data_IF_478435662604
#
_entry.id   IF_478435662604
#
_cell.length_a   1.000
_cell.length_b   1.000
_cell.length_c   1.000
_cell.angle_alpha   90.00
_cell.angle_beta   90.00
_cell.angle_gamma   90.00
#
_symmetry.space_group_name_H-M   'P 1'
#
loop_
_entity.id
_entity.type
_entity.pdbx_description
1 polymer ?
#
# COMPACT_ATOMS: atom_id res chain seq x y z
N UNK A 1 -40.47 0.91 7.28
CA UNK A 1 -39.73 0.29 8.53
C UNK A 1 -38.85 -0.50 7.79
N UNK A 2 -37.43 -0.69 6.97
CA UNK A 2 -36.64 -1.26 6.00
C UNK A 2 -35.71 -2.09 7.34
N UNK A 3 -35.06 -3.19 7.52
CA UNK A 3 -34.59 -3.46 8.53
C UNK A 3 -33.15 -3.73 7.76
N UNK A 4 -32.37 -3.35 8.34
CA UNK A 4 -30.76 -3.25 8.10
C UNK A 4 -30.19 -5.04 7.79
N UNK A 5 -29.59 -5.13 6.55
CA UNK A 5 -29.23 -6.22 6.05
C UNK A 5 -27.69 -6.37 6.90
N UNK A 6 -27.79 -7.54 7.97
CA UNK A 6 -26.84 -7.85 8.94
C UNK A 6 -26.14 -9.22 7.69
N UNK A 7 -25.40 -9.11 6.30
CA UNK A 7 -24.78 -10.03 5.66
C UNK A 7 -23.95 -9.87 4.65
N UNK A 8 -23.56 -8.59 4.55
CA UNK A 8 -23.04 -8.53 3.34
C UNK A 8 -21.58 -8.89 3.02
N UNK A 9 -20.89 -9.23 4.20
CA UNK A 9 -19.53 -9.79 4.14
C UNK A 9 -19.33 -10.77 3.51
N UNK A 10 -19.93 -12.01 3.52
CA UNK A 10 -19.46 -13.41 3.37
C UNK A 10 -20.11 -13.61 1.45
N UNK A 11 -21.11 -13.05 1.23
CA UNK A 11 -22.25 -12.60 -0.31
C UNK A 11 -20.92 -12.32 -0.93
N UNK A 12 -20.44 -11.24 -0.57
CA UNK A 12 -19.50 -10.39 -1.45
C UNK A 12 -17.76 -11.18 -2.40
N UNK A 13 -17.63 -12.42 -1.00
CA UNK A 13 -16.49 -13.21 -1.10
C UNK A 13 -16.93 -14.75 -1.81
N UNK A 14 -18.26 -14.68 -2.07
CA UNK A 14 -18.29 -15.68 -3.00
C UNK A 14 -19.13 -15.42 -4.45
N UNK A 15 -19.18 -13.88 -4.37
CA UNK A 15 -19.64 -13.23 -5.68
C UNK A 15 -18.07 -13.03 -6.93
N UNK A 16 -18.67 -13.82 -7.76
CA UNK A 16 -17.26 -13.40 -9.14
C UNK A 16 -17.66 -11.79 -9.97
N UNK A 17 -19.11 -11.17 -9.62
CA UNK A 17 -19.16 -9.82 -9.81
C UNK A 17 -18.85 -9.00 -9.95
N UNK A 18 -17.34 -8.40 -10.75
CA UNK A 18 -16.57 -7.29 -10.63
C UNK A 18 -17.63 -6.12 -10.38
N UNK A 19 -18.95 -5.68 -10.56
CA UNK A 19 -19.72 -4.42 -10.42
C UNK A 19 -20.18 -4.50 -8.89
N UNK A 20 -20.01 -5.68 -8.31
CA UNK A 20 -20.60 -5.89 -6.68
C UNK A 20 -19.24 -5.57 -6.14
N UNK A 21 -18.03 -5.93 -5.99
CA UNK A 21 -16.75 -5.65 -6.06
C UNK A 21 -16.44 -4.17 -5.96
N UNK A 22 -16.90 -3.77 -7.05
CA UNK A 22 -16.49 -1.82 -7.40
C UNK A 22 -17.44 -1.21 -6.41
N UNK A 23 -18.62 -1.57 -6.33
CA UNK A 23 -19.84 -1.06 -5.42
C UNK A 23 -19.12 -1.10 -4.49
N UNK A 24 -18.26 -2.36 -3.57
CA UNK A 24 -17.81 -2.35 -1.94
C UNK A 24 -16.85 -1.12 -1.94
N UNK A 25 -16.15 -1.46 -2.57
CA UNK A 25 -14.83 -0.48 -3.00
C UNK A 25 -15.21 0.99 -3.30
N UNK A 26 -16.65 1.74 -3.37
CA UNK A 26 -17.27 3.04 -3.32
C UNK A 26 -17.45 3.25 -2.01
N UNK A 27 -17.95 2.22 -1.40
CA UNK A 27 -17.83 2.07 0.13
C UNK A 27 -16.77 2.73 1.00
N UNK A 28 -15.68 2.22 0.41
CA UNK A 28 -14.24 2.43 1.38
C UNK A 28 -14.42 3.78 2.03
N UNK A 29 -14.24 5.12 1.90
CA UNK A 29 -13.92 6.60 2.25
C UNK A 29 -15.01 6.29 3.16
N UNK A 30 -16.47 6.00 2.82
CA UNK A 30 -17.35 6.32 4.40
C UNK A 30 -17.10 5.18 5.42
N UNK A 31 -16.62 3.71 5.29
CA UNK A 31 -15.83 2.89 6.07
C UNK A 31 -14.54 3.62 7.10
N UNK A 32 -13.78 4.06 6.07
CA UNK A 32 -12.28 5.02 6.24
C UNK A 32 -12.96 6.68 7.55
N UNK A 33 -14.19 6.72 7.05
CA UNK A 33 -14.53 8.00 8.01
C UNK A 33 -15.07 7.32 9.12
N UNK A 34 -15.80 6.27 9.67
CA UNK A 34 -16.24 5.43 10.44
C UNK A 34 -15.14 5.16 11.17
N UNK A 35 -13.83 4.48 10.87
CA UNK A 35 -12.45 3.78 11.11
C UNK A 35 -11.85 5.59 12.15
N UNK A 36 -11.55 6.41 11.08
CA UNK A 36 -10.99 7.33 11.54
C UNK A 36 -11.78 8.07 13.08
N UNK A 37 -13.27 8.13 13.23
CA UNK A 37 -14.37 8.69 14.18
C UNK A 37 -13.97 7.40 15.20
N UNK A 38 -13.95 6.15 14.91
CA UNK A 38 -14.25 5.15 16.26
C UNK A 38 -12.59 5.55 17.05
N UNK A 39 -11.40 5.69 16.76
CA UNK A 39 -10.20 6.02 17.41
C UNK A 39 -10.52 7.29 18.00
N UNK A 40 -9.96 6.62 19.83
CA UNK A 40 -9.53 7.81 20.40
C UNK A 40 -8.94 9.17 20.13
N UNK A 41 -9.25 10.25 20.46
CA UNK A 41 -9.36 11.70 20.87
C UNK A 41 -7.82 11.77 21.15
N UNK A 42 -7.00 11.86 20.27
CA UNK A 42 -5.67 12.50 20.59
C UNK A 42 -4.65 11.58 19.50
N UNK A 43 -5.21 10.49 18.67
CA UNK A 43 -4.50 9.53 17.73
C UNK A 43 -4.84 9.90 16.36
N UNK A 44 -4.13 10.35 15.49
CA UNK A 44 -4.31 10.31 13.97
C UNK A 44 -5.60 10.29 13.82
N UNK A 45 -6.45 10.24 14.00
CA UNK A 45 -7.84 10.18 13.07
C UNK A 45 -7.71 10.74 11.59
N UNK A 46 -7.21 11.74 11.48
CA UNK A 46 -7.32 13.23 10.36
C UNK A 46 -6.14 13.03 9.66
N UNK A 47 -4.75 12.17 10.52
CA UNK A 47 -3.47 11.56 9.84
C UNK A 47 -4.19 10.33 8.84
N UNK A 48 -4.95 9.48 9.19
CA UNK A 48 -5.25 8.18 8.72
C UNK A 48 -5.97 8.52 7.64
N UNK A 49 -7.14 9.38 6.69
CA UNK A 49 -7.79 9.64 5.63
C UNK A 49 -6.35 10.47 4.55
N UNK A 50 -5.75 11.24 5.35
CA UNK A 50 -4.38 11.56 4.29
C UNK A 50 -3.55 10.62 3.95
N UNK A 51 -3.48 10.50 5.46
CA UNK A 51 -1.76 8.87 4.93
C UNK A 51 -2.74 7.49 3.68
N UNK A 52 -3.54 7.44 4.11
CA UNK A 52 -4.81 7.11 3.04
C UNK A 52 -4.46 7.31 1.61
N UNK A 53 -5.29 8.76 1.79
CA UNK A 53 -5.18 9.25 0.49
C UNK A 53 -3.54 9.24 -0.73
N UNK A 54 -2.50 9.76 0.42
CA UNK A 54 -1.57 9.72 0.20
C UNK A 54 -0.64 8.25 -0.63
N UNK A 55 -1.15 6.94 0.29
CA UNK A 55 -1.08 5.68 -0.35
C UNK A 55 -1.77 5.74 -1.23
N UNK A 56 -2.78 5.89 -1.71
CA UNK A 56 -3.65 5.27 -2.80
C UNK A 56 -3.05 6.44 -4.38
N UNK A 57 -3.01 7.64 -4.11
CA UNK A 57 -2.89 8.19 -5.26
C UNK A 57 -1.60 8.89 -5.37
N UNK A 58 -0.58 9.38 -4.47
CA UNK A 58 0.29 10.29 -3.90
C UNK A 58 1.45 9.45 -4.52
N UNK A 59 1.83 8.32 -3.84
CA UNK A 59 2.55 7.07 -3.86
C UNK A 59 3.49 6.83 -4.90
N UNK A 60 2.43 6.39 -5.73
CA UNK A 60 2.00 6.20 -6.98
C UNK A 60 2.83 6.41 -7.95
N UNK A 61 1.99 7.95 -7.89
CA UNK A 61 2.67 9.07 -8.53
C UNK A 61 4.32 9.66 -9.12
N UNK A 62 4.21 9.52 -7.16
CA UNK A 62 5.99 10.09 -6.69
C UNK A 62 7.05 8.94 -7.28
N UNK A 63 6.50 7.63 -6.88
CA UNK A 63 7.76 6.50 -7.55
C UNK A 63 7.44 6.70 -9.12
N UNK A 64 6.11 6.51 -9.46
CA UNK A 64 6.18 6.57 -11.30
C UNK A 64 7.15 7.72 -12.49
N UNK A 65 6.93 8.80 -11.73
CA UNK A 65 7.19 10.07 -12.35
C UNK A 65 9.16 10.31 -12.32
N UNK A 66 9.76 9.04 -11.29
CA UNK A 66 10.64 8.77 -11.15
C UNK A 66 11.61 8.45 -12.14
N UNK A 67 12.83 8.73 -13.28
CA UNK A 67 13.04 7.90 -13.74
C UNK A 67 13.67 6.26 -13.74
N UNK A 68 14.22 6.39 -12.40
CA UNK A 68 14.35 4.71 -11.84
C UNK A 68 13.19 4.95 -11.14
N UNK A 69 11.97 3.78 -10.46
CA UNK A 69 11.20 4.22 -9.75
C UNK A 69 11.63 3.24 -8.13
N UNK A 70 11.59 4.07 -7.74
CA UNK A 70 12.11 4.12 -6.31
C UNK A 70 11.49 4.62 -5.21
N UNK A 71 11.32 4.19 -3.82
CA UNK A 71 11.13 4.77 -2.73
C UNK A 71 12.08 5.36 -1.98
N UNK A 72 12.00 6.37 -1.58
CA UNK A 72 12.96 7.45 -0.39
C UNK A 72 12.83 6.96 0.92
N UNK A 73 13.68 6.92 2.10
CA UNK A 73 13.66 6.37 3.40
C UNK A 73 12.26 7.22 4.13
N UNK A 74 11.71 8.29 3.74
CA UNK A 74 11.18 9.39 4.43
C UNK A 74 9.46 8.50 4.18
N UNK A 75 9.15 7.98 2.47
CA UNK A 75 8.09 7.49 1.64
C UNK A 75 8.10 5.85 2.97
N UNK A 76 9.19 5.44 2.43
CA UNK A 76 9.09 4.07 3.40
C UNK A 76 8.76 4.39 5.24
N UNK A 77 9.39 5.42 5.87
CA UNK A 77 8.93 6.02 7.03
C UNK A 77 6.85 6.27 7.29
N UNK A 78 6.44 6.98 6.04
CA UNK A 78 5.79 7.41 5.76
C UNK A 78 4.50 5.95 5.47
N UNK A 79 4.91 5.39 4.62
CA UNK A 79 4.19 3.75 4.88
C UNK A 79 3.95 2.98 5.79
N UNK A 80 5.02 3.05 6.80
CA UNK A 80 5.09 2.05 8.19
C UNK A 80 3.86 3.01 8.89
N UNK A 81 4.10 4.37 8.67
CA UNK A 81 3.04 5.29 9.55
C UNK A 81 1.50 4.88 8.84
N UNK A 82 1.69 4.54 7.75
CA UNK A 82 0.17 4.77 6.95
C UNK A 82 -0.77 3.00 7.51
N UNK A 83 0.49 1.96 7.58
CA UNK A 83 0.13 0.80 8.09
C UNK A 83 -0.19 0.57 9.56
N UNK A 84 0.77 0.92 10.29
CA UNK A 84 0.31 0.73 11.87
C UNK A 84 -0.75 1.87 12.36
N UNK A 85 -0.99 2.60 11.39
CA UNK A 85 -2.29 3.69 11.64
C UNK A 85 -3.68 3.07 11.54
N UNK A 86 -3.44 2.09 9.99
CA UNK A 86 -4.54 1.50 10.15
C UNK A 86 -4.99 -0.04 11.12
N UNK A 87 -3.81 -0.44 11.12
CA UNK A 87 -3.68 -1.77 12.70
C UNK A 87 -3.35 -1.54 13.84
N UNK A 88 -2.79 -2.49 14.92
CA UNK A 88 -2.29 -2.44 16.14
C UNK A 88 -0.75 -1.73 15.65
N UNK A 89 -1.22 -0.19 16.69
CA UNK A 89 0.34 0.46 17.28
C UNK A 89 1.49 0.13 17.53
N UNK A 90 2.61 -0.39 16.86
CA UNK A 90 3.68 -0.88 17.26
C UNK A 90 5.16 -0.04 17.14
N UNK A 91 5.24 0.50 18.19
CA UNK A 91 6.50 1.54 17.74
C UNK A 91 7.57 0.94 17.71
N UNK A 92 8.37 -0.23 18.21
CA UNK A 92 9.28 -0.68 17.93
C UNK A 92 9.71 -0.81 16.26
N UNK A 93 8.69 -1.38 15.20
CA UNK A 93 8.48 -1.22 13.76
C UNK A 93 9.14 -0.28 13.49
N UNK A 94 8.17 1.09 14.03
CA UNK A 94 8.91 2.58 13.40
C UNK A 94 10.42 2.39 13.41
N UNK A 95 10.84 2.18 14.75
CA UNK A 95 12.73 2.40 15.11
C UNK A 95 13.18 1.53 14.27
N UNK A 96 13.00 0.08 13.61
CA UNK A 96 13.67 -0.15 13.04
C UNK A 96 13.59 0.30 11.77
N UNK A 97 12.66 0.82 11.47
CA UNK A 97 12.23 1.26 9.74
C UNK A 97 13.19 2.48 9.89
N UNK A 98 13.47 3.13 10.76
CA UNK A 98 14.55 4.32 10.95
C UNK A 98 15.68 4.31 10.79
N UNK A 99 16.13 2.67 11.60
CA UNK A 99 17.29 2.16 11.19
C UNK A 99 18.22 1.74 10.00
N UNK A 100 16.87 1.83 8.80
CA UNK A 100 17.40 1.59 7.18
C UNK A 100 18.37 2.74 6.70
N UNK A 101 19.66 2.51 6.57
CA UNK A 101 20.06 3.70 5.50
C UNK A 101 18.96 4.28 4.07
N UNK A 102 19.23 5.54 3.83
CA UNK A 102 18.64 5.71 2.58
C UNK A 102 19.27 5.05 1.36
N UNK A 103 20.39 4.97 1.37
CA UNK A 103 20.89 4.41 0.34
C UNK A 103 19.99 2.82 -0.12
N UNK A 104 20.43 2.18 1.30
CA UNK A 104 19.94 0.76 1.05
C UNK A 104 18.12 0.83 0.91
N UNK A 105 17.32 1.02 1.05
CA UNK A 105 16.18 1.92 0.93
C UNK A 105 15.86 1.92 -0.52
N UNK A 106 16.40 2.93 -1.36
CA UNK A 106 16.48 3.40 -2.52
C UNK A 106 17.11 1.97 -3.51
N UNK A 107 17.95 1.10 -3.45
CA UNK A 107 18.44 0.26 -3.85
C UNK A 107 17.77 -0.95 -4.10
N UNK A 108 17.23 -1.25 -2.74
CA UNK A 108 16.08 -2.65 -2.54
C UNK A 108 14.79 -2.25 -3.09
N UNK A 109 14.90 -1.33 -2.93
CA UNK A 109 13.15 -0.51 -3.36
C UNK A 109 13.53 -0.71 -5.02
N UNK A 110 14.09 -0.27 -5.51
CA UNK A 110 14.42 0.43 -6.88
C UNK A 110 14.48 -1.50 -8.06
N UNK A 111 15.65 -2.01 -7.22
CA UNK A 111 15.35 -3.29 -7.36
C UNK A 111 13.89 -4.10 -7.35
N UNK A 112 13.24 -3.98 -6.53
CA UNK A 112 12.12 -4.75 -6.12
C UNK A 112 11.34 -4.45 -7.60
N UNK A 113 11.06 -2.86 -7.64
CA UNK A 113 10.30 -2.35 -8.42
C UNK A 113 10.41 -2.93 -9.92
N UNK A 114 11.85 -2.89 -10.25
CA UNK A 114 12.23 -3.48 -11.32
C UNK A 114 12.22 -4.69 -11.71
N UNK A 115 11.88 -5.68 -10.79
CA UNK A 115 11.67 -7.37 -10.88
C UNK A 115 10.16 -7.26 -11.22
N UNK A 116 9.14 -5.75 -11.33
CA UNK A 116 8.25 -6.84 -11.99
C UNK A 116 8.13 -6.67 -13.41
N UNK A 117 7.23 -7.62 -13.87
CA UNK A 117 5.99 -8.62 -13.25
C UNK A 117 6.38 -9.16 -12.30
N UNK A 118 7.38 -9.97 -12.26
CA UNK A 118 7.71 -10.84 -11.65
C UNK A 118 7.61 -10.47 -9.66
N UNK A 119 6.44 -10.63 -9.03
CA UNK A 119 5.86 -10.34 -7.76
C UNK A 119 6.35 -11.12 -6.81
N UNK A 120 6.85 -12.48 -6.94
CA UNK A 120 7.45 -13.42 -5.89
C UNK A 120 9.04 -12.58 -6.05
N UNK A 121 9.39 -12.44 -6.85
CA UNK A 121 10.74 -11.70 -6.88
C UNK A 121 10.44 -10.42 -6.27
N UNK A 122 9.91 -9.37 -6.28
CA UNK A 122 9.83 -8.09 -5.83
C UNK A 122 9.30 -8.29 -4.26
N UNK A 123 8.96 -9.32 -3.89
CA UNK A 123 8.57 -9.11 -2.47
C UNK A 123 9.65 -9.84 -2.16
N UNK A 124 10.21 -10.47 -2.36
CA UNK A 124 11.75 -11.16 -1.54
C UNK A 124 12.81 -10.47 -1.68
N UNK A 125 13.24 -8.94 -2.65
CA UNK A 125 13.95 -8.46 -2.16
C UNK A 125 13.23 -6.76 -1.76
N UNK A 126 11.79 -6.83 -1.42
CA UNK A 126 11.54 -5.46 -0.42
C UNK A 126 11.70 -6.37 1.13
N UNK A 127 11.40 -7.73 1.12
CA UNK A 127 11.58 -8.03 2.63
C UNK A 127 13.20 -8.27 2.80
N UNK A 128 14.31 -7.69 2.32
CA UNK A 128 15.65 -7.41 2.48
C UNK A 128 15.82 -6.07 3.48
N UNK A 129 14.53 -5.18 3.48
CA UNK A 129 14.59 -4.46 4.25
C UNK A 129 14.07 -4.75 6.26
N UNK A 130 14.88 -3.94 6.45
CA UNK A 130 14.23 -3.96 8.29
C UNK A 130 13.20 -3.56 8.47
N UNK A 131 12.30 -4.49 9.19
CA UNK A 131 10.85 -4.46 9.71
C UNK A 131 10.11 -4.13 8.34
N UNK A 132 10.24 -4.67 6.85
CA UNK A 132 9.56 -4.92 6.14
C UNK A 132 9.13 -6.59 6.06
N UNK A 133 8.25 -6.99 6.58
CA UNK A 133 7.86 -8.30 5.95
C UNK A 133 6.65 -8.46 5.09
N UNK A 134 7.07 -10.08 4.24
CA UNK A 134 6.00 -10.49 3.17
C UNK A 134 4.89 -9.35 3.51
N UNK A 135 4.18 -9.18 4.32
CA UNK A 135 2.78 -8.47 4.53
C UNK A 135 3.00 -6.68 4.24
N UNK A 136 4.24 -6.12 4.67
CA UNK A 136 4.52 -5.17 4.02
C UNK A 136 5.06 -4.59 2.83
N UNK A 137 6.01 -5.42 2.42
CA UNK A 137 6.62 -5.61 1.46
C UNK A 137 5.62 -6.01 0.30
N UNK A 138 4.68 -6.43 -0.07
CA UNK A 138 3.43 -6.85 -0.74
C UNK A 138 2.49 -5.62 -1.58
N UNK A 139 2.61 -4.77 0.20
CA UNK A 139 2.24 -3.36 -0.63
C UNK A 139 2.57 -2.66 -1.17
N UNK A 140 4.03 -2.23 -1.32
CA UNK A 140 4.69 -1.45 -2.46
C UNK A 140 4.42 -2.10 -4.22
N UNK A 141 5.00 -3.06 -4.51
CA UNK A 141 4.01 -3.81 -5.60
C UNK A 141 2.69 -3.33 -6.61
N UNK A 142 1.76 -3.36 -5.10
CA UNK A 142 0.57 -3.81 -5.26
C UNK A 142 0.25 -2.09 -5.01
N UNK A 143 0.55 -1.04 -4.47
CA UNK A 143 0.46 0.58 -5.05
C UNK A 143 0.64 0.94 -6.10
N UNK A 144 1.83 0.36 -7.13
CA UNK A 144 2.09 0.49 -8.06
C UNK A 144 1.31 -0.21 -9.41
N UNK A 145 0.99 -1.44 -9.22
CA UNK A 145 0.14 -1.99 -9.68
C UNK A 145 -1.36 -1.50 -9.94
N UNK A 146 -2.04 -1.04 -8.87
CA UNK A 146 -3.40 -0.15 -8.60
C UNK A 146 -3.62 0.89 -9.59
N UNK A 147 -2.12 1.59 -9.99
CA UNK A 147 -2.99 3.21 -11.17
C UNK A 147 -2.02 2.72 -12.14
N UNK A 148 -2.32 1.21 -12.77
CA UNK A 148 -2.34 1.00 -14.16
C UNK A 148 -1.60 1.11 -15.29
N UNK A 149 -0.48 2.29 -14.73
CA UNK A 149 0.77 2.23 -15.82
C UNK A 149 1.63 1.19 -15.48
N UNK A 150 1.36 0.41 -16.87
CA UNK A 150 1.90 -0.75 -17.46
C UNK A 150 3.43 -0.21 -17.43
N UNK A 151 4.22 -0.99 -16.41
CA UNK A 151 5.63 -0.59 -16.55
C UNK A 151 5.98 -1.40 -17.62
N UNK A 152 5.22 -1.66 -18.76
CA UNK A 152 6.08 -2.31 -19.79
C UNK A 152 6.40 -1.68 -20.94
N UNK A 153 7.55 -1.01 -20.79
CA UNK A 153 8.66 -0.66 -21.79
C UNK A 153 10.10 -1.01 -21.55
N UNK A 154 10.26 -1.85 -22.54
CA UNK A 154 11.86 -1.97 -22.66
C UNK A 154 11.83 -3.76 -22.38
N UNK A 155 11.27 -4.64 -23.26
CA UNK A 155 11.93 -5.81 -23.47
C UNK A 155 11.51 -6.75 -24.62
N UNK A 156 11.91 -7.41 -25.72
CA UNK A 156 11.95 -7.92 -26.91
C UNK A 156 11.26 -6.64 -28.07
N UNK A 157 12.00 -5.99 -29.05
CA UNK A 157 13.08 -6.61 -29.37
C UNK A 157 12.84 -7.79 -30.23
N UNK A 158 12.65 -7.41 -31.77
CA UNK A 158 12.75 -8.45 -32.94
C UNK A 158 12.76 -10.20 -32.51
N UNK A 159 12.44 -10.78 -32.65
CA UNK A 159 12.11 -12.12 -33.73
C UNK A 159 10.60 -13.10 -33.85
#
# INVERSE_FOLDING_TARGET
MAGGGGGGGKELFSSEDSGRWRASLDSYDQVLTLLASSKKRGSSSSSLKLLDKWYQKELSVSVTSRSKPHLTHEELCQLMQWKLARGKFRPRLMEMVRQNSPEDVEKVTGSAIGALPDLERAVRLATQLRAVGPATASGLPLSLCRTGKSLTKGHLGDI
#
